data_IF_152992846615
#
_entry.id   IF_152992846615
#
_cell.length_a   1.000
_cell.length_b   1.000
_cell.length_c   1.000
_cell.angle_alpha   90.00
_cell.angle_beta   90.00
_cell.angle_gamma   90.00
#
_symmetry.space_group_name_H-M   'P 1'
#
loop_
_entity.id
_entity.type
_entity.pdbx_description
1 polymer ?
#
# COMPACT_ATOMS: atom_id res chain seq x y z
N UNK A 1 -19.83 7.38 11.44
CA UNK A 1 -19.38 6.18 11.75
C UNK A 1 -19.33 5.35 10.90
N UNK A 2 -18.30 4.43 10.59
CA UNK A 2 -18.69 2.77 9.94
C UNK A 2 -18.28 2.13 10.10
N UNK A 3 -18.95 0.84 9.89
CA UNK A 3 -18.24 -0.80 10.42
C UNK A 3 -17.58 -1.06 9.66
N UNK A 4 -16.19 -1.18 9.94
CA UNK A 4 -14.53 -1.83 9.83
C UNK A 4 -15.00 -3.70 9.87
N UNK A 5 -14.97 -4.09 8.42
CA UNK A 5 -15.41 -5.74 8.76
C UNK A 5 -13.95 -6.16 8.53
N UNK A 6 -13.33 -7.97 8.92
CA UNK A 6 -12.78 -8.13 7.89
C UNK A 6 -12.15 -8.14 6.57
N UNK A 7 -13.17 -7.93 5.79
CA UNK A 7 -13.00 -7.25 4.63
C UNK A 7 -12.99 -5.89 4.07
N UNK A 8 -13.08 -5.15 4.71
CA UNK A 8 -12.73 -3.42 4.91
C UNK A 8 -14.22 -2.71 5.16
N UNK A 9 -14.33 -1.77 4.78
CA UNK A 9 -15.23 -1.07 5.18
C UNK A 9 -16.64 -1.25 4.82
N UNK A 10 -17.62 -1.52 5.23
CA UNK A 10 -19.06 -1.73 5.04
C UNK A 10 -19.53 -0.58 4.02
N UNK A 11 -20.06 -0.89 2.97
CA UNK A 11 -20.42 -0.35 1.58
C UNK A 11 -19.11 -0.11 0.36
N UNK A 12 -17.73 -0.04 0.71
CA UNK A 12 -16.90 -0.35 0.00
C UNK A 12 -17.15 -1.42 -1.19
N UNK A 13 -16.95 -1.03 -2.11
CA UNK A 13 -16.96 -1.47 -3.72
C UNK A 13 -15.53 -2.29 -3.88
N UNK A 14 -14.84 -3.11 -4.04
CA UNK A 14 -13.97 -3.59 -4.38
C UNK A 14 -13.91 -4.16 -5.98
N UNK A 15 -13.72 -3.15 -6.93
CA UNK A 15 -13.95 -3.26 -8.69
C UNK A 15 -13.38 -4.94 -9.14
N UNK A 16 -12.63 -5.41 -8.57
CA UNK A 16 -12.09 -6.93 -8.76
C UNK A 16 -11.49 -7.54 -7.23
N UNK A 17 -12.19 -7.92 -6.38
CA UNK A 17 -12.05 -8.92 -5.30
C UNK A 17 -11.41 -9.59 -5.27
N UNK A 18 -11.11 -10.64 -6.40
CA UNK A 18 -9.46 -11.51 -6.96
C UNK A 18 -8.11 -10.64 -6.34
N UNK A 19 -8.24 -9.22 -7.22
CA UNK A 19 -6.86 -9.04 -6.94
C UNK A 19 -6.62 -7.56 -6.58
N UNK A 20 -7.90 -7.03 -6.21
CA UNK A 20 -7.54 -5.40 -5.28
C UNK A 20 -8.43 -6.07 -4.09
N UNK A 21 -8.88 -6.65 -3.48
CA UNK A 21 -9.81 -7.64 -2.09
C UNK A 21 -9.10 -8.43 -1.39
N UNK A 22 -9.60 -8.99 0.04
CA UNK A 22 -9.22 -9.82 0.45
C UNK A 22 -8.68 -9.72 1.96
N UNK A 23 -8.56 -10.68 2.70
CA UNK A 23 -8.53 -9.81 4.45
C UNK A 23 -7.17 -9.59 4.37
N UNK A 24 -5.97 -9.59 3.68
CA UNK A 24 -4.75 -8.96 3.31
C UNK A 24 -4.67 -7.65 3.30
N UNK A 25 -5.70 -7.28 2.49
CA UNK A 25 -6.04 -6.20 1.69
C UNK A 25 -7.56 -5.04 2.08
N UNK A 26 -7.63 -5.05 3.10
CA UNK A 26 -8.93 -4.84 3.65
C UNK A 26 -9.11 -3.04 3.10
N UNK A 27 -8.05 -2.45 3.53
CA UNK A 27 -7.91 -0.67 3.31
C UNK A 27 -6.53 -0.15 2.83
N UNK A 28 -6.92 0.48 2.09
CA UNK A 28 -5.56 1.18 1.07
C UNK A 28 -5.67 2.69 2.02
N UNK A 29 -4.00 3.32 2.00
CA UNK A 29 -3.67 4.07 2.69
C UNK A 29 -2.94 4.68 1.90
N UNK A 30 -2.75 6.35 1.56
CA UNK A 30 -1.77 6.56 1.11
C UNK A 30 -1.95 8.51 1.89
N UNK A 31 -0.08 8.65 1.68
CA UNK A 31 -0.22 9.87 2.59
C UNK A 31 -0.63 11.09 1.61
N UNK A 32 -1.51 11.95 2.27
CA UNK A 32 -1.50 13.27 2.06
C UNK A 32 -0.67 14.17 1.58
N UNK A 33 0.86 14.24 2.16
CA UNK A 33 2.06 14.46 1.63
C UNK A 33 2.32 14.59 0.03
N UNK A 34 1.81 13.40 -0.18
CA UNK A 34 1.99 12.81 -1.98
C UNK A 34 1.28 13.58 -2.91
N UNK A 35 -0.05 14.38 -2.46
CA UNK A 35 -0.74 15.00 -3.30
C UNK A 35 -0.34 16.10 -3.60
N UNK A 36 0.62 16.74 -2.96
CA UNK A 36 1.38 18.35 -3.13
C UNK A 36 2.64 17.86 -3.83
N UNK A 37 3.73 17.07 -3.98
CA UNK A 37 4.64 16.31 -4.78
C UNK A 37 3.78 16.06 -6.16
N UNK A 38 2.73 15.40 -6.38
CA UNK A 38 2.26 14.84 -7.84
C UNK A 38 1.93 16.35 -8.51
N UNK A 39 1.04 17.40 -7.68
CA UNK A 39 0.33 18.52 -8.17
C UNK A 39 1.36 19.05 -8.58
N UNK A 40 3.06 19.07 -8.21
CA UNK A 40 3.95 19.83 -8.75
C UNK A 40 4.99 19.53 -9.83
N UNK A 41 4.68 17.75 -9.90
CA UNK A 41 5.30 17.20 -11.17
C UNK A 41 4.45 17.24 -12.20
N UNK A 42 2.89 17.39 -12.14
CA UNK A 42 2.03 17.33 -12.61
C UNK A 42 0.98 19.08 -13.00
N UNK A 43 1.42 19.93 -13.30
CA UNK A 43 0.63 20.92 -12.46
C UNK A 43 -0.43 21.04 -13.24
N UNK A 44 -0.60 20.64 -15.03
CA UNK A 44 -2.20 19.94 -15.51
C UNK A 44 -3.02 19.34 -15.00
N UNK A 45 -2.51 18.63 -14.11
CA UNK A 45 -3.34 17.63 -13.38
C UNK A 45 -3.76 18.12 -12.30
N UNK A 46 -2.87 19.10 -11.97
CA UNK A 46 -3.20 19.41 -10.42
C UNK A 46 -4.49 18.94 -9.57
N UNK A 47 -5.40 19.94 -9.97
CA UNK A 47 -6.60 19.58 -9.63
C UNK A 47 -7.13 17.64 -9.27
N UNK A 48 -6.63 17.44 -10.07
CA UNK A 48 -6.75 15.72 -9.94
C UNK A 48 -5.93 15.03 -8.32
N UNK A 49 -5.29 15.97 -8.10
CA UNK A 49 -4.09 15.45 -6.87
C UNK A 49 -5.11 15.84 -5.74
N UNK A 50 -6.07 15.13 -5.08
CA UNK A 50 -6.86 15.15 -4.17
C UNK A 50 -7.70 14.12 -3.71
N UNK A 51 -7.30 14.02 -2.15
CA UNK A 51 -7.81 12.93 -1.39
C UNK A 51 -9.73 12.53 -2.18
N UNK A 52 -10.00 11.28 -2.73
CA UNK A 52 -9.31 10.05 -2.82
C UNK A 52 -9.06 9.43 -4.34
N UNK A 53 -7.88 10.46 -4.84
CA UNK A 53 -7.56 10.33 -6.26
C UNK A 53 -6.86 9.13 -6.16
N UNK A 54 -6.33 8.64 -5.49
CA UNK A 54 -5.32 7.05 -5.47
C UNK A 54 -6.17 5.98 -5.47
N UNK A 55 -7.52 5.64 -5.16
CA UNK A 55 -9.05 5.10 -4.70
C UNK A 55 -8.49 4.56 -3.15
N UNK A 56 -7.80 4.91 -2.48
CA UNK A 56 -7.39 4.87 -0.81
C UNK A 56 -8.26 4.94 0.10
N UNK A 57 -8.95 3.75 0.94
CA UNK A 57 -9.90 4.59 1.80
C UNK A 57 -9.34 5.14 3.31
N UNK A 58 -8.26 5.51 3.19
CA UNK A 58 -7.23 6.34 4.30
C UNK A 58 -6.25 7.12 3.95
N UNK A 59 -7.07 8.57 3.80
CA UNK A 59 -5.50 9.38 4.02
C UNK A 59 -5.16 10.75 4.90
N UNK A 60 -3.93 10.52 5.06
CA UNK A 60 -3.56 10.97 6.67
C UNK A 60 -2.47 12.16 6.60
N UNK A 61 -1.92 13.20 7.43
CA UNK A 61 -0.40 13.34 7.68
C UNK A 61 -0.08 13.36 8.80
N UNK A 62 1.68 13.23 8.48
CA UNK A 62 2.45 12.52 9.35
C UNK A 62 2.68 11.01 9.48
N UNK A 63 2.35 10.07 8.44
CA UNK A 63 2.42 8.53 7.59
C UNK A 63 3.34 8.49 6.43
N UNK A 64 4.23 8.40 6.87
CA UNK A 64 4.80 8.06 5.15
C UNK A 64 5.25 6.67 5.15
N UNK A 65 5.81 6.19 3.97
CA UNK A 65 6.40 5.10 3.60
C UNK A 65 7.51 4.83 4.33
N UNK A 66 8.23 5.92 4.69
CA UNK A 66 9.71 5.92 5.48
C UNK A 66 9.41 5.62 7.19
N UNK A 67 8.48 6.33 7.55
CA UNK A 67 8.16 5.87 8.89
C UNK A 67 6.77 4.90 9.54
N UNK A 68 6.16 4.09 8.67
CA UNK A 68 5.35 3.50 8.67
C UNK A 68 6.12 2.04 8.12
N UNK A 69 6.36 0.87 9.29
CA UNK A 69 6.32 -0.42 9.35
C UNK A 69 5.75 -1.54 8.88
N UNK A 70 6.51 -2.26 7.95
CA UNK A 70 5.49 -3.61 7.78
C UNK A 70 5.31 -4.17 9.19
N UNK A 71 3.77 -4.92 9.15
CA UNK A 71 3.38 -5.17 10.56
C UNK A 71 2.53 -4.32 11.91
N UNK A 72 3.00 -3.15 11.59
CA UNK A 72 2.59 -1.66 12.77
C UNK A 72 1.22 -2.28 12.49
N UNK A 73 1.03 -2.00 13.97
CA UNK A 73 -0.73 -2.30 14.21
C UNK A 73 -1.20 -0.93 14.99
N UNK A 74 -1.93 -0.37 13.93
CA UNK A 74 -2.62 0.92 14.62
C UNK A 74 -3.89 0.52 15.48
N UNK A 75 -4.31 1.10 16.07
CA UNK A 75 -5.82 1.40 16.76
C UNK A 75 -6.52 2.78 15.83
N UNK A 76 -7.59 2.23 15.26
CA UNK A 76 -8.26 3.33 14.72
C UNK A 76 -10.10 3.34 15.32
N UNK A 77 -10.40 4.14 15.91
CA UNK A 77 -11.72 3.98 16.99
C UNK A 77 -11.68 2.76 17.68
N UNK A 78 -12.99 1.91 17.42
CA UNK A 78 -12.90 0.61 17.71
C UNK A 78 -12.07 -0.37 17.48
N UNK A 79 -11.34 -0.76 16.14
CA UNK A 79 -10.73 -1.52 15.08
C UNK A 79 -9.49 -1.34 15.56
N UNK A 80 -8.57 -2.75 15.13
CA UNK A 80 -7.66 -2.88 15.18
C UNK A 80 -7.03 -3.25 13.74
N UNK A 81 -6.00 -2.21 12.90
CA UNK A 81 -5.41 -2.65 11.39
C UNK A 81 -4.10 -3.04 11.43
N UNK A 82 -3.56 -3.87 10.77
CA UNK A 82 -2.09 -3.79 10.40
C UNK A 82 -1.75 -3.77 9.33
N UNK A 83 -0.70 -3.59 8.99
CA UNK A 83 0.58 -3.10 7.58
C UNK A 83 0.44 -4.23 7.26
N UNK A 84 -0.07 -4.75 5.77
CA UNK A 84 0.41 -6.12 5.61
C UNK A 84 1.42 -6.08 3.96
N UNK A 85 1.10 -4.82 3.51
CA UNK A 85 2.27 -4.96 2.47
C UNK A 85 2.20 -3.36 1.78
N UNK A 86 2.65 -2.95 1.07
CA UNK A 86 3.00 -1.96 -0.25
C UNK A 86 2.23 -2.12 -1.05
N UNK A 87 1.41 -1.06 -1.37
CA UNK A 87 0.54 -1.39 -2.67
C UNK A 87 1.14 -1.23 -3.74
N UNK A 88 0.95 -1.57 -4.43
CA UNK A 88 1.39 -2.00 -5.67
C UNK A 88 0.81 -1.10 -7.04
N UNK A 89 1.09 -0.28 -7.52
CA UNK A 89 0.53 0.78 -8.73
C UNK A 89 0.66 -0.08 -9.70
N UNK A 90 -0.87 0.65 -10.50
CA UNK A 90 -1.31 -0.38 -11.56
C UNK A 90 -1.50 0.61 -12.59
N UNK A 91 -1.94 0.14 -14.36
CA UNK A 91 -1.65 0.74 -15.52
C UNK A 91 -3.58 1.84 -15.49
N UNK A 92 -4.05 1.29 -14.40
CA UNK A 92 -5.48 2.11 -13.83
C UNK A 92 -5.46 3.30 -13.73
N UNK A 93 -4.40 3.48 -12.85
CA UNK A 93 -4.05 5.10 -12.64
C UNK A 93 -3.59 5.99 -13.52
N UNK A 94 -2.76 5.06 -14.59
CA UNK A 94 -2.42 5.71 -15.47
C UNK A 94 -3.72 6.83 -16.62
N UNK A 95 -4.44 5.65 -16.85
CA UNK A 95 -6.14 6.41 -17.51
C UNK A 95 -6.52 7.06 -16.61
N UNK A 96 -6.37 6.72 -15.29
CA UNK A 96 -7.36 8.14 -14.16
C UNK A 96 -6.78 9.31 -14.13
N UNK A 97 -5.61 9.13 -13.99
CA UNK A 97 -5.02 10.71 -14.25
C UNK A 97 -4.56 10.93 -15.52
N UNK A 98 -4.95 10.64 -16.28
CA UNK A 98 -4.04 10.49 -17.92
C UNK A 98 -2.88 11.49 -18.36
N UNK A 99 -2.52 10.26 -17.26
CA UNK A 99 -0.71 10.45 -17.20
C UNK A 99 -0.36 9.25 -17.32
N UNK A 100 0.44 8.81 -19.03
CA UNK A 100 1.03 7.84 -19.28
C UNK A 100 1.61 6.73 -18.22
N UNK A 101 2.21 6.95 -17.41
CA UNK A 101 3.19 6.61 -16.99
C UNK A 101 3.41 6.72 -15.51
N UNK A 102 2.23 7.68 -15.11
CA UNK A 102 2.15 7.40 -13.29
C UNK A 102 2.31 6.65 -12.08
N UNK A 103 1.72 5.28 -12.99
CA UNK A 103 2.37 3.85 -11.91
C UNK A 103 3.68 3.80 -11.78
N UNK A 104 4.05 3.85 -12.62
CA UNK A 104 5.67 3.60 -12.86
C UNK A 104 6.21 4.10 -12.13
N UNK A 105 5.94 5.93 -12.03
CA UNK A 105 7.05 6.81 -11.50
C UNK A 105 6.25 6.60 -9.78
N UNK A 106 5.37 5.99 -9.37
CA UNK A 106 5.10 5.98 -8.09
C UNK A 106 5.80 4.84 -7.46
N UNK A 107 5.94 3.74 -8.55
CA UNK A 107 6.87 2.97 -7.93
C UNK A 107 8.04 3.05 -8.03
N UNK A 108 8.47 3.81 -8.80
CA UNK A 108 10.24 4.43 -8.81
C UNK A 108 10.35 5.54 -7.84
N UNK A 109 9.49 6.00 -7.40
CA UNK A 109 9.67 7.42 -6.16
C UNK A 109 9.27 6.70 -5.02
N UNK A 110 8.90 5.37 -4.86
CA UNK A 110 8.23 4.80 -3.39
C UNK A 110 7.12 5.56 -2.90
N UNK A 111 6.31 6.46 -3.69
CA UNK A 111 5.37 7.18 -3.26
C UNK A 111 4.13 6.22 -3.27
N UNK A 112 4.20 5.02 -3.04
CA UNK A 112 3.01 4.27 -3.34
C UNK A 112 2.25 3.59 -2.29
N UNK A 113 2.03 4.28 -1.12
CA UNK A 113 0.98 3.97 -0.49
C UNK A 113 1.01 2.29 0.38
N UNK A 114 0.22 2.45 1.11
CA UNK A 114 0.33 1.15 1.91
C UNK A 114 -1.31 -0.11 1.90
N UNK A 115 -1.50 -1.36 1.86
CA UNK A 115 -2.38 -1.96 2.54
C UNK A 115 -2.55 -2.24 4.03
N UNK A 116 -3.77 -2.44 4.76
CA UNK A 116 -3.80 -3.04 6.20
C UNK A 116 -4.89 -4.42 5.58
N UNK A 117 -4.41 -5.32 7.03
CA UNK A 117 -5.29 -6.45 7.27
C UNK A 117 -6.13 -5.95 8.47
N UNK A 118 -7.46 -6.29 8.83
CA UNK A 118 -8.08 -6.02 9.66
C UNK A 118 -7.84 -7.15 10.78
N UNK A 119 -7.56 -6.63 12.28
CA UNK A 119 -6.85 -7.93 12.87
C UNK A 119 -8.62 -8.16 13.96
N UNK A 120 -8.70 -7.07 14.48
CA UNK A 120 -10.16 -6.64 15.42
C UNK A 120 -10.91 -5.69 14.70
N UNK A 121 -12.36 -6.11 13.79
CA UNK A 121 -13.56 -5.13 13.34
C UNK A 121 -14.21 -4.57 14.84
N UNK A 122 -14.51 -3.11 13.96
CA UNK A 122 -14.68 -2.34 15.15
C UNK A 122 -16.13 -0.97 14.24
N UNK A 123 -16.09 -0.56 14.93
CA UNK A 123 -16.74 1.01 14.68
C UNK A 123 -16.10 1.96 14.08
N UNK A 124 -15.51 2.59 13.27
CA UNK A 124 -14.69 3.80 13.05
C UNK A 124 -15.08 5.14 12.24
N UNK A 125 -14.18 6.27 12.89
CA UNK A 125 -14.55 7.61 12.77
C UNK A 125 -13.38 8.14 11.76
N UNK A 126 -13.64 8.91 10.60
CA UNK A 126 -12.58 9.62 10.62
C UNK A 126 -11.97 11.18 11.42
N UNK A 127 -13.15 11.62 12.53
CA UNK A 127 -12.47 11.95 13.79
C UNK A 127 -11.62 11.18 14.48
N UNK A 128 -11.61 9.91 14.53
CA UNK A 128 -10.93 9.13 15.33
C UNK A 128 -9.30 8.44 14.88
N UNK A 129 -8.26 9.14 15.51
CA UNK A 129 -6.89 9.43 14.84
C UNK A 129 -6.55 8.03 15.06
N UNK A 130 -5.29 7.34 14.37
CA UNK A 130 -4.86 6.47 13.58
C UNK A 130 -3.71 6.27 15.24
N UNK A 131 -3.64 5.72 15.75
CA UNK A 131 -2.65 5.51 17.26
C UNK A 131 -1.62 3.97 17.06
N UNK A 132 -0.63 4.40 16.80
CA UNK A 132 0.66 3.19 16.73
C UNK A 132 0.10 2.24 18.11
N UNK A 133 -0.15 1.42 17.88
CA UNK A 133 -0.34 0.27 19.23
C UNK A 133 0.99 -0.81 19.59
N UNK A 134 1.46 -1.18 18.15
CA UNK A 134 2.66 -1.99 18.38
C UNK A 134 3.25 -2.09 16.96
N UNK A 135 4.79 -2.00 17.12
CA UNK A 135 5.86 -2.19 16.39
C UNK A 135 6.33 -3.61 16.25
N UNK A 136 6.45 -4.38 15.04
CA UNK A 136 6.95 -5.40 14.88
C UNK A 136 7.85 -5.83 14.34
N UNK A 137 8.25 -4.58 13.26
CA UNK A 137 9.60 -5.35 12.51
C UNK A 137 10.21 -3.99 12.43
N UNK A 138 11.32 -4.06 11.98
CA UNK A 138 12.56 -2.75 11.61
C UNK A 138 12.17 -2.47 10.29
N UNK A 139 11.46 -3.40 9.20
CA UNK A 139 11.04 -3.07 7.75
C UNK A 139 10.07 -1.91 7.45
N UNK A 140 10.83 -0.62 7.18
CA UNK A 140 9.46 0.41 6.54
C UNK A 140 8.81 0.18 5.48
N UNK A 141 7.56 0.20 5.21
CA UNK A 141 7.09 0.10 3.67
C UNK A 141 8.24 0.99 2.66
N UNK A 142 8.90 1.35 2.54
CA UNK A 142 9.86 2.24 1.51
C UNK A 142 10.77 1.18 1.42
N UNK A 143 11.42 0.53 2.35
CA UNK A 143 12.00 -0.76 2.52
C UNK A 143 11.80 -1.64 1.69
N UNK A 144 10.53 -2.00 2.16
CA UNK A 144 9.49 -3.11 1.81
C UNK A 144 9.47 -3.10 0.57
N UNK A 145 9.04 -2.08 -0.40
CA UNK A 145 8.97 -1.32 -1.66
C UNK A 145 10.00 -1.51 -2.88
N UNK A 146 11.20 -1.23 -2.08
CA UNK A 146 12.62 -1.09 -3.00
C UNK A 146 12.85 -2.34 -2.84
N UNK A 147 13.14 -2.93 -1.60
CA UNK A 147 13.08 -4.69 -1.71
C UNK A 147 12.89 -5.69 -2.65
N UNK A 148 11.52 -5.67 -3.19
CA UNK A 148 9.98 -5.60 -4.25
C UNK A 148 10.42 -5.10 -5.45
N UNK A 149 11.03 -4.52 -5.78
CA UNK A 149 10.68 -3.73 -7.01
C UNK A 149 12.19 -2.97 -7.39
N UNK A 150 13.20 -3.26 -6.98
CA UNK A 150 14.20 -2.71 -7.51
C UNK A 150 15.53 -3.72 -7.27
N UNK A 151 16.39 -3.62 -8.51
CA UNK A 151 17.39 -4.55 -8.72
C UNK A 151 18.93 -3.32 -7.91
N UNK A 152 19.87 -4.83 -8.27
CA UNK A 152 19.73 -5.65 -8.38
C UNK A 152 18.89 -6.68 -6.98
N UNK A 153 18.71 -7.64 -7.10
CA UNK A 153 17.74 -9.07 -6.46
C UNK A 153 19.17 -9.05 -5.49
N UNK A 154 18.76 -9.49 -4.03
CA UNK A 154 20.09 -9.35 -2.40
C UNK A 154 18.61 -10.05 -1.85
N UNK A 155 19.13 -11.54 -1.43
CA UNK A 155 18.76 -12.47 -1.08
C UNK A 155 18.59 -12.48 0.52
N UNK A 156 19.32 -11.47 1.01
CA UNK A 156 19.61 -11.02 2.30
C UNK A 156 18.54 -10.07 2.66
N UNK A 157 18.08 -9.07 1.90
CA UNK A 157 17.42 -8.31 2.08
C UNK A 157 15.71 -9.27 1.97
N UNK A 158 15.29 -9.99 1.03
CA UNK A 158 14.04 -10.79 0.69
C UNK A 158 14.13 -11.53 2.43
N UNK A 159 14.82 -11.87 2.82
CA UNK A 159 14.94 -12.98 3.89
C UNK A 159 14.65 -11.64 4.93
N UNK A 160 14.90 -10.62 4.92
CA UNK A 160 14.48 -9.95 6.27
C UNK A 160 12.91 -9.40 6.11
N UNK A 161 12.57 -9.02 4.51
CA UNK A 161 11.37 -8.67 4.71
C UNK A 161 10.30 -9.92 4.83
N UNK A 162 10.67 -10.89 4.51
CA UNK A 162 9.77 -12.62 4.92
C UNK A 162 9.96 -12.49 5.98
N UNK A 163 10.79 -12.37 7.12
CA UNK A 163 10.82 -12.14 8.76
C UNK A 163 10.11 -10.75 9.05
N UNK A 164 9.50 -10.33 8.77
CA UNK A 164 8.58 -8.67 9.12
C UNK A 164 6.77 -9.34 9.28
N UNK A 165 6.56 -9.36 10.27
CA UNK A 165 5.23 -10.11 10.88
C UNK A 165 4.32 -9.55 10.08
N UNK A 166 3.02 -9.80 9.80
CA UNK A 166 2.08 -8.95 9.16
C UNK A 166 2.42 -9.08 7.73
N UNK A 167 3.14 -9.91 7.27
CA UNK A 167 3.27 -9.35 5.48
C UNK A 167 2.32 -10.65 5.37
N UNK A 168 1.48 -9.82 3.59
CA UNK A 168 0.60 -10.77 2.96
C UNK A 168 0.78 -11.78 2.58
N UNK A 169 0.04 -12.92 2.29
CA UNK A 169 0.27 -14.07 1.74
C UNK A 169 0.31 -14.20 0.28
N UNK A 170 0.41 -13.22 -0.11
CA UNK A 170 0.37 -12.94 -1.58
C UNK A 170 1.76 -12.08 -1.45
N UNK A 171 2.31 -11.75 -0.93
CA UNK A 171 3.83 -11.27 -0.79
C UNK A 171 4.80 -12.01 -0.72
N UNK A 172 4.52 -12.43 0.44
CA UNK A 172 5.03 -14.18 0.98
C UNK A 172 5.45 -14.94 -0.53
N UNK A 173 4.67 -15.50 -0.89
CA UNK A 173 4.75 -16.33 -2.10
C UNK A 173 5.84 -15.55 -3.26
N UNK A 174 5.25 -14.21 -3.15
CA UNK A 174 6.24 -13.60 -4.59
C UNK A 174 7.44 -13.70 -4.08
N UNK A 175 8.17 -12.91 -2.92
CA UNK A 175 9.17 -13.32 -2.26
C UNK A 175 9.85 -14.47 -2.03
N UNK A 176 9.36 -15.43 -1.56
CA UNK A 176 9.49 -17.12 -1.67
C UNK A 176 10.06 -17.11 -3.30
N UNK A 177 8.88 -17.13 -4.39
CA UNK A 177 9.23 -17.44 -5.66
C UNK A 177 10.87 -16.58 -6.47
N UNK A 178 10.95 -15.42 -5.88
CA UNK A 178 11.91 -14.55 -6.33
C UNK A 178 13.39 -15.31 -5.68
N UNK A 179 13.21 -15.50 -4.06
CA UNK A 179 14.56 -15.66 -3.67
C UNK A 179 14.89 -17.44 -4.48
N UNK A 180 13.85 -18.26 -4.74
CA UNK A 180 14.16 -19.90 -5.37
C UNK A 180 15.06 -19.54 -6.77
N UNK A 181 14.36 -18.60 -7.53
CA UNK A 181 14.67 -18.31 -8.84
C UNK A 181 15.71 -16.86 -9.18
N UNK A 182 16.28 -16.35 -8.16
CA UNK A 182 17.24 -15.37 -8.58
C UNK A 182 16.79 -14.45 -8.82
N UNK A 183 15.34 -14.21 -9.52
CA UNK A 183 14.97 -12.84 -10.54
C UNK A 183 13.81 -12.56 -9.85
N UNK A 184 13.92 -10.96 -10.27
CA UNK A 184 12.63 -10.60 -9.92
C UNK A 184 11.91 -10.37 -11.87
N UNK A 185 10.42 -10.54 -11.60
CA UNK A 185 9.73 -10.82 -12.53
C UNK A 185 9.33 -9.36 -13.42
N UNK A 186 8.95 -8.93 -14.49
CA UNK A 186 8.79 -8.15 -15.30
C UNK A 186 7.59 -7.40 -15.07
N UNK A 187 7.25 -6.57 -14.96
CA UNK A 187 5.88 -5.70 -14.18
C UNK A 187 5.48 -4.87 -15.54
N UNK A 188 5.73 -4.91 -16.23
CA UNK A 188 5.29 -4.07 -17.68
C UNK A 188 3.46 -4.55 -17.77
N UNK A 189 3.28 -5.98 -17.59
CA UNK A 189 1.48 -5.98 -17.36
C UNK A 189 0.91 -5.66 -16.14
N UNK A 190 1.68 -5.41 -15.03
CA UNK A 190 0.91 -4.30 -14.23
C UNK A 190 0.96 -2.93 -14.11
N UNK A 191 2.12 -2.17 -14.96
CA UNK A 191 2.32 -0.87 -15.18
C UNK A 191 1.81 -0.47 -16.12
N UNK A 192 1.82 -1.19 -17.37
CA UNK A 192 1.45 -0.67 -18.70
C UNK A 192 0.17 -1.38 -19.08
N UNK A 193 -0.22 -2.51 -18.75
CA UNK A 193 -1.59 -3.09 -19.02
C UNK A 193 -1.14 -3.97 -20.32
N UNK A 194 0.28 -4.49 -20.96
CA UNK A 194 0.55 -4.73 -22.20
C UNK A 194 1.62 -6.07 -21.75
#
# INVERSE_FOLDING_TARGET
ELMLTELGLEGDEQAEKKVHGGPDRALCHYPREHYLYWAREFPEQAELFVAPAFGENLSTDGLTESNVYMGDIFRWGEALIQVSQPRSPCYKLNYHFDISDIAQLMQNTGKVGWLYSVIAPGKVSADAPLELVSRVSDVTVQEAAAIAWHMPFDDDQYHRLLSAAGLSKSWTRTMQKRRLSGKIEDFSRRLWGK
#
